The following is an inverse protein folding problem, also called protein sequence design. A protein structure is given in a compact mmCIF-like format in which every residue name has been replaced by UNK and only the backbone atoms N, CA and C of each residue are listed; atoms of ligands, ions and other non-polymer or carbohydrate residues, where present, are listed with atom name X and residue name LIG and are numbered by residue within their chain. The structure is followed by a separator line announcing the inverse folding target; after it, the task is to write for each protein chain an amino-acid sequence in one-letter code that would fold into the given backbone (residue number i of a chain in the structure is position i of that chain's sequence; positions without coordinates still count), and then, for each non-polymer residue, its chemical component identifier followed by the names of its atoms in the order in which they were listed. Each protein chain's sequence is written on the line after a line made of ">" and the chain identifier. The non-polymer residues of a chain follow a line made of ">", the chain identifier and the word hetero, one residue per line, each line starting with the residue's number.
data_IF_124467338178
#
_entry.id   IF_124467338178
#
_cell.length_a   1.000
_cell.length_b   1.000
_cell.length_c   1.000
_cell.angle_alpha   90.00
_cell.angle_beta   90.00
_cell.angle_gamma   90.00
#
_symmetry.space_group_name_H-M   'P 1'
#
loop_
_entity.id
_entity.type
_entity.pdbx_description
1 polymer ?
#
# COMPACT_ATOMS: atom_id res chain seq x y z
N UNK A 1 16.79 -7.89 17.86
CA UNK A 1 15.68 -7.53 17.36
C UNK A 1 15.24 -9.15 16.98
N UNK A 2 14.28 -9.46 17.60
CA UNK A 2 13.68 -11.00 17.37
C UNK A 2 12.97 -11.45 16.25
N UNK A 3 12.97 -12.56 15.62
CA UNK A 3 12.20 -12.67 14.42
C UNK A 3 11.07 -12.46 14.41
N UNK A 4 10.18 -12.21 15.44
CA UNK A 4 8.82 -11.67 15.47
C UNK A 4 8.85 -10.29 15.87
N UNK A 5 9.82 -9.59 16.18
CA UNK A 5 9.79 -8.06 15.72
C UNK A 5 9.91 -7.91 14.59
N UNK A 6 10.71 -8.19 14.22
CA UNK A 6 10.97 -7.73 12.62
C UNK A 6 9.60 -8.13 11.34
N UNK A 7 8.67 -9.22 11.89
CA UNK A 7 7.77 -9.34 11.22
C UNK A 7 6.59 -8.31 11.76
N UNK A 8 6.65 -7.94 13.41
CA UNK A 8 5.55 -6.91 13.59
C UNK A 8 5.67 -5.58 12.71
N UNK A 9 6.96 -5.26 12.95
CA UNK A 9 7.61 -3.85 11.98
C UNK A 9 7.11 -4.25 10.56
N UNK A 10 6.81 -4.98 9.79
CA UNK A 10 6.99 -5.42 8.79
C UNK A 10 5.22 -5.00 8.03
N UNK A 11 4.43 -5.85 9.45
CA UNK A 11 3.12 -5.84 9.03
C UNK A 11 2.53 -4.32 9.20
N UNK A 12 3.23 -3.52 10.46
CA UNK A 12 2.92 -2.43 10.78
C UNK A 12 3.05 -1.44 9.67
N UNK A 13 4.45 -1.51 8.93
CA UNK A 13 5.10 -0.80 7.87
C UNK A 13 3.84 -0.62 6.61
N UNK A 14 3.37 -1.62 6.61
CA UNK A 14 2.62 -2.26 5.44
C UNK A 14 1.13 -1.64 4.97
N UNK A 15 0.65 -1.67 6.91
CA UNK A 15 -0.76 -1.24 7.33
C UNK A 15 -0.33 0.28 7.39
N UNK A 16 0.32 1.13 7.92
CA UNK A 16 0.69 2.17 7.91
C UNK A 16 0.66 2.93 6.21
N UNK A 17 1.46 2.32 5.49
CA UNK A 17 1.41 2.85 3.92
C UNK A 17 0.01 2.52 3.53
N UNK A 18 -0.90 1.32 3.91
CA UNK A 18 -2.00 1.14 3.27
C UNK A 18 -2.91 2.24 3.86
N UNK A 19 -3.05 3.01 4.66
CA UNK A 19 -3.62 4.01 5.83
C UNK A 19 -3.42 5.49 4.87
N UNK A 20 -2.23 5.47 4.31
CA UNK A 20 -1.58 6.70 3.63
C UNK A 20 -1.75 6.55 2.35
N UNK A 21 -2.04 5.14 1.64
CA UNK A 21 -1.96 5.26 -0.05
C UNK A 21 -3.17 6.36 -0.82
N UNK A 22 -4.31 6.45 -0.25
CA UNK A 22 -5.63 7.74 -0.55
C UNK A 22 -4.44 9.01 -0.79
N UNK A 23 -3.68 9.39 0.58
CA UNK A 23 -3.00 10.62 0.33
C UNK A 23 -2.07 10.43 -0.69
N UNK A 24 -0.94 9.88 -0.94
CA UNK A 24 0.42 9.70 -1.75
C UNK A 24 -0.55 9.41 -2.81
N UNK A 25 -1.39 9.05 -3.33
CA UNK A 25 -2.14 8.76 -4.61
C UNK A 25 -2.55 9.82 -4.89
N UNK A 26 -3.31 11.44 -3.96
CA UNK A 26 -4.20 12.01 -4.29
C UNK A 26 -2.67 13.22 -4.50
N UNK A 27 -1.53 12.86 -4.30
CA UNK A 27 -0.52 13.92 -3.79
C UNK A 27 0.62 13.71 -5.04
N UNK A 28 0.61 12.68 -5.60
CA UNK A 28 1.03 12.67 -7.14
C UNK A 28 0.69 12.61 -8.52
N UNK A 29 -0.92 12.66 -8.16
CA UNK A 29 -1.88 12.82 -8.76
C UNK A 29 -2.41 14.35 -9.18
N UNK A 30 -2.32 15.11 -8.51
CA UNK A 30 -2.31 16.84 -8.09
C UNK A 30 -1.21 17.40 -8.17
N UNK A 31 0.13 16.71 -8.94
CA UNK A 31 1.53 17.48 -9.50
C UNK A 31 1.63 17.05 -10.75
N UNK A 32 0.39 16.41 -11.38
CA UNK A 32 0.36 16.46 -12.75
C UNK A 32 -0.31 17.68 -13.30
N UNK A 33 0.34 18.46 -14.37
CA UNK A 33 -0.42 19.67 -14.62
C UNK A 33 -1.68 19.85 -14.97
N UNK A 34 -2.55 20.78 -14.08
CA UNK A 34 -4.30 21.26 -14.26
C UNK A 34 -5.06 19.92 -14.40
N UNK A 35 -4.95 19.54 -13.04
CA UNK A 35 -6.17 18.52 -12.60
C UNK A 35 -7.32 19.30 -12.84
N UNK A 36 -8.15 19.41 -13.79
CA UNK A 36 -9.49 19.28 -14.00
C UNK A 36 -10.08 18.32 -12.65
N UNK A 37 -10.86 18.34 -11.92
CA UNK A 37 -11.65 17.60 -11.32
C UNK A 37 -12.61 17.06 -11.83
N UNK A 38 -12.94 16.09 -12.82
CA UNK A 38 -13.53 15.33 -14.08
C UNK A 38 -13.55 13.89 -13.46
N UNK A 39 -14.45 13.18 -13.91
CA UNK A 39 -15.19 11.66 -13.85
C UNK A 39 -13.77 10.73 -14.28
N UNK A 40 -12.54 11.41 -15.32
CA UNK A 40 -11.93 10.63 -15.99
C UNK A 40 -10.96 11.20 -14.63
N UNK A 41 -10.44 11.93 -13.46
CA UNK A 41 -9.26 11.91 -12.37
C UNK A 41 -10.10 10.87 -11.54
N UNK A 42 -11.47 11.02 -10.99
CA UNK A 42 -11.82 10.17 -9.84
C UNK A 42 -11.47 8.81 -10.19
N UNK A 43 -11.81 8.08 -11.88
CA UNK A 43 -11.53 6.63 -12.10
C UNK A 43 -10.09 6.09 -12.02
N UNK A 44 -9.40 7.06 -12.60
CA UNK A 44 -7.80 6.78 -12.24
C UNK A 44 -7.21 7.03 -10.71
N UNK A 45 -7.83 7.75 -9.74
CA UNK A 45 -7.95 7.99 -8.83
C UNK A 45 -8.06 6.34 -8.09
N UNK A 46 -8.94 5.98 -8.17
CA UNK A 46 -10.22 5.22 -7.81
C UNK A 46 -9.16 3.71 -7.71
N UNK A 47 -8.52 3.50 -9.35
CA UNK A 47 -8.01 2.29 -9.59
C UNK A 47 -6.61 2.64 -9.41
N UNK A 48 -5.56 3.34 -9.62
CA UNK A 48 -4.54 3.69 -8.77
C UNK A 48 -4.63 3.34 -7.21
N UNK A 49 -5.18 3.60 -6.05
CA UNK A 49 -6.10 3.04 -5.19
C UNK A 49 -5.92 1.71 -4.72
N UNK A 50 -6.79 1.44 -5.57
CA UNK A 50 -6.74 -0.65 -5.60
C UNK A 50 -5.92 -1.05 -6.08
N UNK A 51 -5.19 -0.72 -6.66
CA UNK A 51 -4.05 -1.37 -7.29
C UNK A 51 -2.69 -1.54 -6.69
N UNK A 52 -2.83 -0.25 -5.58
CA UNK A 52 -1.53 0.03 -4.49
C UNK A 52 -2.08 -0.93 -3.18
N UNK A 53 -3.27 -1.06 -2.90
CA UNK A 53 -3.99 -1.88 -2.07
C UNK A 53 -3.55 -3.19 -2.17
N UNK A 54 -4.33 -4.16 -3.71
CA UNK A 54 -3.76 -5.27 -3.96
C UNK A 54 -2.60 -5.84 -3.53
N UNK A 55 -1.74 -4.48 -4.12
CA UNK A 55 0.10 -5.08 -3.90
C UNK A 55 0.50 -4.82 -2.26
N UNK A 56 -0.39 -4.29 -1.88
CA UNK A 56 0.29 -4.04 -0.19
C UNK A 56 -0.72 -5.26 0.53
N UNK A 57 -1.53 -5.90 -0.14
CA UNK A 57 -2.24 -7.25 0.52
C UNK A 57 -1.70 -8.34 -0.20
N UNK A 58 -0.73 -8.02 -1.35
CA UNK A 58 0.03 -9.42 -1.25
C UNK A 58 1.36 -9.78 -0.74
N UNK A 59 1.66 -8.17 -0.35
CA UNK A 59 2.85 -7.96 0.26
C UNK A 59 2.87 -8.61 1.90
N UNK A 60 1.99 -8.38 2.19
CA UNK A 60 1.43 -8.45 3.70
C UNK A 60 1.26 -10.21 3.51
N UNK A 61 0.68 -11.13 2.50
CA UNK A 61 0.41 -12.40 2.70
C UNK A 61 1.79 -13.07 2.59
N UNK A 62 2.46 -12.68 1.39
CA UNK A 62 3.66 -13.06 1.24
C UNK A 62 4.68 -12.45 2.48
N UNK A 63 4.61 -11.65 3.36
CA UNK A 63 5.43 -11.52 4.33
C UNK A 63 4.86 -12.21 5.95
N UNK A 64 4.13 -12.77 5.75
CA UNK A 64 3.31 -14.21 6.25
C UNK A 64 3.52 -15.51 6.17
N UNK A 65 3.21 -15.43 4.52
CA UNK A 65 3.79 -17.36 4.56
C UNK A 65 5.59 -17.19 4.93
N UNK A 66 6.50 -16.25 4.34
CA UNK A 66 8.03 -16.51 4.68
C UNK A 66 8.47 -16.16 6.12
N UNK A 67 7.47 -15.60 6.89
CA UNK A 67 7.54 -15.97 8.40
C UNK A 67 7.34 -17.30 9.11
N UNK A 68 5.94 -17.64 8.63
CA UNK A 68 5.87 -19.26 8.75
C UNK A 68 6.51 -19.64 8.54
N UNK A 69 7.13 -20.20 7.03
CA UNK A 69 7.97 -21.31 6.75
C UNK A 69 8.98 -21.23 6.61
N UNK A 70 9.87 -20.14 7.69
CA UNK A 70 11.28 -19.90 7.80
C UNK A 70 11.40 -20.26 9.41
N UNK A 71 9.92 -19.69 10.25
CA UNK A 71 10.26 -20.46 11.66
C UNK A 71 9.55 -21.92 11.60
N UNK A 72 9.72 -22.67 11.01
CA UNK A 72 9.59 -24.20 11.01
C UNK A 72 11.24 -24.96 10.67
#
# INVERSE_FOLDING_TARGET
>A
MSSKEKFALIISGIALISLLTPGIVSFFMNNDEIVTLDTDYYVKYILSVISIQVSLFYLAVLSTILFFYKNK
#
